data_IF_674880265796
#
_entry.id   IF_674880265796
#
_cell.length_a   1.000
_cell.length_b   1.000
_cell.length_c   1.000
_cell.angle_alpha   90.00
_cell.angle_beta   90.00
_cell.angle_gamma   90.00
#
_symmetry.space_group_name_H-M   'P 1'
#
loop_
_entity.id
_entity.type
_entity.pdbx_description
1 polymer ?
#
# COMPACT_ATOMS: atom_id res chain seq x y z
N UNK A 1 1.51 14.04 -22.82
CA UNK A 1 2.81 14.56 -22.60
C UNK A 1 2.92 13.06 -22.86
N UNK A 2 4.22 12.56 -23.68
CA UNK A 2 4.40 10.77 -23.94
C UNK A 2 5.30 10.67 -22.81
N UNK A 3 5.84 8.81 -22.66
CA UNK A 3 6.44 8.18 -21.87
C UNK A 3 7.77 8.89 -22.31
N UNK A 4 8.14 9.08 -23.26
CA UNK A 4 9.80 9.24 -23.54
C UNK A 4 9.55 11.10 -23.26
N UNK A 5 8.88 11.79 -23.19
CA UNK A 5 8.96 13.54 -22.27
C UNK A 5 8.65 13.13 -20.73
N UNK A 6 7.95 11.96 -20.04
CA UNK A 6 7.97 11.92 -19.13
C UNK A 6 9.14 11.20 -18.43
N UNK A 7 9.88 10.75 -18.73
CA UNK A 7 11.04 10.02 -18.47
C UNK A 7 12.32 11.00 -18.17
N UNK A 8 12.61 12.09 -19.19
CA UNK A 8 13.04 13.16 -19.93
C UNK A 8 13.10 14.21 -18.56
N UNK A 9 11.72 14.31 -18.25
CA UNK A 9 11.60 15.23 -17.53
C UNK A 9 11.72 14.91 -15.88
N UNK A 10 11.49 13.71 -16.15
CA UNK A 10 11.65 12.98 -14.52
C UNK A 10 13.13 13.08 -14.05
N UNK A 11 14.24 13.01 -14.80
CA UNK A 11 15.62 12.49 -14.87
C UNK A 11 16.12 14.11 -14.46
N UNK A 12 15.61 15.14 -15.53
CA UNK A 12 15.67 16.72 -14.92
C UNK A 12 15.53 17.20 -13.19
N UNK A 13 14.32 16.62 -13.25
CA UNK A 13 13.94 16.98 -11.89
C UNK A 13 14.99 16.17 -11.30
N UNK A 14 15.20 14.91 -10.83
CA UNK A 14 16.28 14.66 -10.26
C UNK A 14 17.23 14.87 -10.06
N UNK A 15 18.25 15.75 -10.92
CA UNK A 15 19.49 15.88 -11.12
C UNK A 15 19.56 17.77 -10.81
N UNK A 16 18.16 17.91 -10.83
CA UNK A 16 18.25 19.59 -9.98
C UNK A 16 18.05 19.55 -8.04
N UNK A 17 17.81 18.17 -7.74
CA UNK A 17 17.64 18.20 -6.25
C UNK A 17 19.29 17.73 -5.46
N UNK A 18 19.41 18.94 -4.51
CA UNK A 18 21.18 19.13 -4.48
C UNK A 18 20.89 18.18 -2.76
N UNK A 19 19.91 18.10 -2.33
CA UNK A 19 19.55 17.77 -0.79
C UNK A 19 19.39 16.33 -1.02
N UNK A 20 20.26 16.18 -0.04
CA UNK A 20 20.62 14.22 0.09
C UNK A 20 19.10 13.26 0.56
N UNK A 21 18.77 14.37 1.81
CA UNK A 21 17.74 13.60 2.32
C UNK A 21 16.63 14.09 1.12
N UNK A 22 16.51 14.79 0.99
CA UNK A 22 14.95 14.38 -0.57
C UNK A 22 15.08 13.96 -1.33
N UNK A 23 16.18 13.45 -2.17
CA UNK A 23 16.89 12.13 -2.85
C UNK A 23 16.92 10.87 -2.50
N UNK A 24 17.17 10.22 -1.06
CA UNK A 24 16.96 9.22 -0.55
C UNK A 24 15.53 9.17 -0.47
N UNK A 25 14.62 9.89 -0.01
CA UNK A 25 13.06 9.92 0.07
C UNK A 25 12.29 9.48 -1.56
N UNK A 26 12.65 10.30 -2.27
CA UNK A 26 12.41 10.12 -3.75
C UNK A 26 12.71 8.66 -4.10
N UNK A 27 13.84 8.21 -4.15
CA UNK A 27 14.71 6.91 -4.05
C UNK A 27 13.81 5.71 -3.56
N UNK A 28 13.53 6.02 -2.43
CA UNK A 28 12.57 4.95 -1.43
C UNK A 28 11.50 4.69 -2.13
N UNK A 29 10.76 6.05 -2.14
CA UNK A 29 9.55 6.09 -2.75
C UNK A 29 9.24 5.34 -4.15
N UNK A 30 10.20 5.76 -4.42
CA UNK A 30 9.96 5.02 -6.37
C UNK A 30 10.61 3.21 -6.06
N UNK A 31 12.06 3.34 -5.54
CA UNK A 31 12.16 1.52 -5.21
C UNK A 31 10.83 0.43 -4.55
N UNK A 32 10.03 0.90 -3.51
CA UNK A 32 9.13 0.97 -3.12
C UNK A 32 7.70 0.19 -3.89
N UNK A 33 7.28 1.29 -4.79
CA UNK A 33 6.50 1.20 -6.07
C UNK A 33 7.04 0.94 -7.06
N UNK A 34 8.21 0.22 -7.44
CA UNK A 34 8.80 -0.32 -8.57
C UNK A 34 8.86 -2.32 -8.54
N UNK A 35 8.92 -2.18 -6.87
CA UNK A 35 9.40 -3.89 -6.31
C UNK A 35 7.91 -4.01 -6.00
N UNK A 36 6.97 -3.50 -5.45
CA UNK A 36 5.70 -3.84 -4.74
C UNK A 36 5.03 -4.72 -6.41
N UNK A 37 5.78 -5.88 -6.65
CA UNK A 37 5.10 -6.73 -7.39
C UNK A 37 3.12 -6.74 -6.19
N UNK A 38 2.12 -6.67 -7.31
CA UNK A 38 1.39 -7.13 -6.99
C UNK A 38 0.47 -8.49 -6.25
N UNK A 39 0.28 -8.52 -5.04
CA UNK A 39 -0.12 -10.29 -4.86
C UNK A 39 1.25 -10.67 -3.65
N UNK A 40 2.11 -9.54 -3.11
CA UNK A 40 2.99 -9.42 -2.06
C UNK A 40 2.46 -9.57 -0.96
N UNK A 41 1.41 -9.11 -0.37
CA UNK A 41 0.65 -9.08 0.56
C UNK A 41 0.27 -10.55 1.30
N UNK A 42 -0.69 -11.45 -0.09
CA UNK A 42 -1.43 -12.34 -0.06
C UNK A 42 -0.25 -13.90 -0.32
N UNK A 43 1.24 -13.20 -0.57
CA UNK A 43 2.24 -14.72 -0.15
C UNK A 43 2.73 -14.62 0.62
N UNK A 44 2.55 -13.44 1.34
CA UNK A 44 2.91 -14.02 3.38
C UNK A 44 2.30 -14.69 3.98
N UNK A 45 1.17 -14.47 4.12
CA UNK A 45 -0.10 -14.82 4.54
C UNK A 45 0.25 -16.41 4.53
N UNK A 46 -0.03 -17.30 5.43
CA UNK A 46 -0.20 -18.96 5.53
C UNK A 46 -1.52 -19.44 4.74
N UNK A 47 -1.22 -20.49 4.55
CA UNK A 47 -2.56 -21.20 3.76
C UNK A 47 -3.62 -20.95 5.09
N UNK A 48 -3.61 -21.22 6.51
CA UNK A 48 -4.68 -20.71 7.19
C UNK A 48 -4.99 -19.22 7.00
N UNK A 49 -3.93 -18.58 7.43
CA UNK A 49 -4.21 -16.77 7.30
C UNK A 49 -4.98 -16.59 5.86
N UNK A 50 -4.33 -17.57 5.10
CA UNK A 50 -5.21 -16.96 3.77
C UNK A 50 -6.88 -17.77 3.74
N UNK A 51 -6.88 -18.56 3.97
CA UNK A 51 -8.29 -19.22 4.38
C UNK A 51 -9.09 -18.86 5.10
N UNK A 52 -8.68 -18.04 6.37
CA UNK A 52 -9.70 -17.77 7.24
C UNK A 52 -9.76 -15.74 6.73
N UNK A 53 -8.33 -15.25 5.77
CA UNK A 53 -8.98 -13.69 4.85
C UNK A 53 -9.91 -14.00 3.77
N UNK A 54 -10.31 -15.26 3.27
CA UNK A 54 -11.37 -15.60 2.21
C UNK A 54 -12.42 -15.52 3.16
N UNK A 55 -12.40 -16.08 3.76
CA UNK A 55 -14.04 -16.39 4.29
C UNK A 55 -14.18 -15.36 4.98
N UNK A 56 -13.36 -14.75 5.76
CA UNK A 56 -14.05 -13.12 6.12
C UNK A 56 -14.58 -12.22 5.26
N UNK A 57 -14.05 -12.41 4.10
CA UNK A 57 -13.89 -11.73 2.72
C UNK A 57 -15.99 -12.15 2.46
N UNK A 58 -16.32 -13.68 2.06
CA UNK A 58 -17.30 -14.20 2.03
C UNK A 58 -17.98 -13.43 3.31
N UNK A 59 -18.07 -13.83 4.37
CA UNK A 59 -18.75 -13.68 5.41
C UNK A 59 -19.47 -11.93 5.17
N UNK A 60 -18.26 -11.04 4.59
CA UNK A 60 -18.98 -9.54 4.61
C UNK A 60 -19.98 -9.09 3.93
N UNK A 61 -20.41 -10.03 2.90
CA UNK A 61 -21.32 -10.12 2.51
C UNK A 61 -23.04 -10.06 2.99
N UNK A 62 -22.94 -10.60 4.08
CA UNK A 62 -24.29 -11.25 4.89
C UNK A 62 -23.88 -9.66 5.74
N UNK A 63 -25.20 -8.63 6.00
CA UNK A 63 -25.26 -7.41 6.67
C UNK A 63 -25.13 -7.83 8.27
N UNK A 64 -25.55 -8.94 8.81
CA UNK A 64 -25.50 -9.23 10.21
C UNK A 64 -24.09 -9.40 10.73
N UNK A 65 -23.38 -9.54 9.64
CA UNK A 65 -21.87 -9.81 10.55
C UNK A 65 -20.78 -8.29 10.51
N UNK A 66 -21.69 -7.35 9.59
CA UNK A 66 -21.06 -5.82 9.59
C UNK A 66 -20.88 -5.49 11.41
N UNK A 67 -20.18 -4.65 11.53
CA UNK A 67 -19.93 -3.80 12.85
C UNK A 67 -19.84 -2.22 12.12
N UNK A 68 -21.12 -0.91 12.91
CA UNK A 68 -20.56 -0.07 12.79
C UNK A 68 -18.71 0.54 12.81
N UNK A 69 -18.19 1.64 11.66
CA UNK A 69 -16.91 2.39 11.68
C UNK A 69 -16.73 2.71 13.47
N UNK A 70 -18.00 3.17 14.00
CA UNK A 70 -17.67 3.17 15.01
C UNK A 70 -16.83 2.68 16.54
N UNK A 71 -17.88 1.46 16.08
CA UNK A 71 -17.63 0.48 17.03
C UNK A 71 -16.10 -0.29 16.80
N UNK A 72 -15.86 -0.08 15.86
CA UNK A 72 -14.53 -0.44 15.20
C UNK A 72 -13.40 0.25 15.92
N UNK A 73 -13.83 1.54 15.80
CA UNK A 73 -12.85 2.57 16.08
C UNK A 73 -12.31 2.67 17.59
N UNK A 74 -13.42 2.68 18.47
CA UNK A 74 -13.56 2.03 19.88
C UNK A 74 -12.86 1.01 20.61
N UNK A 75 -13.35 -0.08 19.44
CA UNK A 75 -12.35 -1.44 19.67
C UNK A 75 -10.97 -1.20 19.92
N UNK A 76 -10.56 -0.10 19.02
CA UNK A 76 -9.19 -0.26 18.75
C UNK A 76 -8.17 0.96 19.12
N UNK A 77 -9.42 1.46 20.21
CA UNK A 77 -8.77 2.99 20.54
C UNK A 77 -7.63 2.91 20.79
N UNK A 78 -6.80 2.48 21.82
CA UNK A 78 -5.64 1.81 22.23
C UNK A 78 -4.51 2.34 21.31
N UNK A 79 -4.89 1.90 19.96
CA UNK A 79 -3.41 1.50 18.77
C UNK A 79 -4.00 2.90 18.04
N UNK A 80 -5.22 3.71 18.28
CA UNK A 80 -5.82 4.80 16.76
C UNK A 80 -4.95 6.28 18.10
#
# INVERSE_FOLDING_TARGET
MSTLDLKRNLHLLIDSIDNENLLLNFYNLMKTRTSLNEGKLWEKLSEQEQNELLLAFEESFEPENLISLEVMKKKHEKWL
#
